data_IF_289662311130
#
_entry.id   IF_289662311130
#
_cell.length_a   1.000
_cell.length_b   1.000
_cell.length_c   1.000
_cell.angle_alpha   90.00
_cell.angle_beta   90.00
_cell.angle_gamma   90.00
#
_symmetry.space_group_name_H-M   'P 1'
#
loop_
_entity.id
_entity.type
_entity.pdbx_description
1 polymer ?
#
# COMPACT_ATOMS: atom_id res chain seq x y z
N UNK A 1 -15.13 -7.55 9.35
CA UNK A 1 -14.56 -7.69 10.54
C UNK A 1 -13.24 -7.40 10.40
N UNK A 2 -12.67 -8.35 9.72
CA UNK A 2 -10.89 -8.63 9.53
C UNK A 2 -10.48 -7.03 9.01
N UNK A 3 -11.28 -6.72 7.57
CA UNK A 3 -10.70 -5.60 7.04
C UNK A 3 -10.76 -4.51 7.87
N UNK A 4 -11.78 -3.98 8.91
CA UNK A 4 -11.67 -2.86 9.74
C UNK A 4 -10.90 -2.89 10.34
N UNK A 5 -10.42 -4.41 11.18
CA UNK A 5 -9.31 -4.30 12.01
C UNK A 5 -8.09 -3.89 11.58
N UNK A 6 -7.47 -4.41 9.74
CA UNK A 6 -6.55 -4.18 9.11
C UNK A 6 -6.36 -2.44 9.00
N UNK A 7 -7.29 -1.81 8.59
CA UNK A 7 -7.22 -0.46 8.02
C UNK A 7 -6.89 -0.17 9.37
N UNK A 8 -8.02 -0.23 10.59
CA UNK A 8 -8.15 0.15 11.15
C UNK A 8 -5.90 0.57 12.14
N UNK A 9 -5.72 -0.45 12.02
CA UNK A 9 -4.13 -0.72 12.29
C UNK A 9 -3.14 0.32 11.34
N UNK A 10 -3.67 0.21 10.21
CA UNK A 10 -2.83 1.02 8.80
C UNK A 10 -3.05 2.49 8.98
N UNK A 11 -3.88 2.71 9.43
CA UNK A 11 -4.71 4.05 10.24
C UNK A 11 -3.68 4.46 11.12
N UNK A 12 -3.58 3.75 12.22
CA UNK A 12 -2.90 4.13 13.25
C UNK A 12 -1.38 4.01 13.26
N UNK A 13 -0.95 3.07 12.70
CA UNK A 13 0.60 3.43 12.43
C UNK A 13 0.72 4.35 11.38
N UNK A 14 0.09 4.77 10.42
CA UNK A 14 0.01 5.88 9.41
C UNK A 14 -0.06 7.80 10.71
N UNK A 15 -1.40 7.51 11.51
CA UNK A 15 -1.24 8.69 12.71
C UNK A 15 -0.09 8.69 13.66
N UNK A 16 0.90 7.51 13.99
CA UNK A 16 1.63 7.57 15.16
C UNK A 16 2.92 8.06 13.87
N UNK A 17 3.41 7.48 13.08
CA UNK A 17 4.08 7.99 11.99
C UNK A 17 4.66 9.28 11.77
N UNK A 18 3.20 9.81 11.22
CA UNK A 18 3.22 11.35 11.23
C UNK A 18 3.49 12.40 12.16
N UNK A 19 3.15 11.94 13.10
CA UNK A 19 3.11 12.67 14.33
C UNK A 19 4.55 12.69 15.20
N UNK A 20 5.48 11.19 14.18
CA UNK A 20 6.94 11.23 15.19
C UNK A 20 7.41 12.03 14.03
N UNK A 21 7.31 12.10 12.06
CA UNK A 21 7.76 13.09 11.09
C UNK A 21 7.39 14.20 11.85
N UNK A 22 6.33 14.83 11.91
CA UNK A 22 6.13 16.14 12.52
C UNK A 22 6.87 16.18 13.90
N UNK A 23 7.50 15.94 14.87
CA UNK A 23 8.06 15.80 16.01
C UNK A 23 9.75 16.00 15.59
N UNK A 24 10.08 15.82 14.19
CA UNK A 24 11.51 15.94 13.72
C UNK A 24 11.86 14.42 13.90
N UNK A 25 11.17 13.14 14.11
CA UNK A 25 11.27 11.89 14.36
C UNK A 25 11.54 11.63 12.75
N UNK A 26 13.02 11.19 12.51
CA UNK A 26 13.21 10.79 11.43
C UNK A 26 13.56 11.97 10.41
N UNK A 27 13.74 11.71 8.69
CA UNK A 27 14.50 12.17 7.78
C UNK A 27 13.21 11.97 6.67
N UNK A 28 12.18 12.86 6.44
CA UNK A 28 11.43 13.18 4.92
C UNK A 28 12.22 13.42 4.20
N UNK A 29 12.97 13.93 3.30
CA UNK A 29 14.03 13.51 2.33
C UNK A 29 14.52 11.94 1.93
N UNK A 30 14.79 11.26 2.87
CA UNK A 30 15.13 9.64 2.76
C UNK A 30 14.31 8.93 1.85
N UNK A 31 13.01 9.20 1.98
CA UNK A 31 12.04 8.96 0.77
C UNK A 31 12.36 9.05 -0.97
N UNK A 32 12.76 10.58 -0.81
CA UNK A 32 13.23 10.44 -2.31
C UNK A 32 14.65 9.89 -2.46
N UNK A 33 15.63 9.42 -1.80
CA UNK A 33 16.57 9.09 -2.05
C UNK A 33 16.99 7.12 -2.49
N UNK A 34 17.39 7.40 -3.85
CA UNK A 34 17.49 6.24 -4.34
C UNK A 34 18.74 5.52 -3.88
N UNK A 35 18.75 4.81 -2.67
CA UNK A 35 19.92 3.89 -2.57
C UNK A 35 20.45 3.03 -3.67
N UNK A 36 21.55 2.62 -4.58
CA UNK A 36 21.51 2.61 -5.70
C UNK A 36 22.16 0.92 -5.51
N UNK A 37 22.01 0.67 -3.87
CA UNK A 37 22.37 -0.64 -3.98
C UNK A 37 21.67 -1.60 -4.62
N UNK A 38 22.42 -1.93 -5.60
CA UNK A 38 21.37 -3.53 -6.68
C UNK A 38 21.58 -2.96 -7.92
N UNK A 39 21.22 -4.42 -8.62
CA UNK A 39 20.60 -4.37 -10.03
C UNK A 39 19.89 -3.96 -10.18
N UNK A 40 19.09 -2.33 -10.90
CA UNK A 40 18.06 -1.30 -11.30
C UNK A 40 16.86 -2.81 -11.46
N UNK A 41 17.34 -3.62 -12.27
CA UNK A 41 16.20 -4.19 -12.45
C UNK A 41 15.56 -4.86 -11.90
N UNK A 42 16.49 -5.78 -11.11
CA UNK A 42 16.33 -6.63 -10.14
C UNK A 42 15.06 -6.16 -9.16
N UNK A 43 15.33 -5.01 -8.57
CA UNK A 43 15.05 -4.15 -7.70
C UNK A 43 13.29 -4.09 -8.20
N UNK A 44 13.24 -3.23 -9.39
CA UNK A 44 12.16 -3.71 -9.69
C UNK A 44 11.37 -4.23 -10.09
N UNK A 45 11.87 -5.63 -10.27
CA UNK A 45 11.42 -7.17 -10.23
C UNK A 45 10.70 -7.47 -9.22
N UNK A 46 11.50 -7.07 -8.11
CA UNK A 46 11.20 -7.97 -6.65
C UNK A 46 9.79 -6.89 -6.81
N UNK A 47 9.89 -5.63 -6.27
CA UNK A 47 9.21 -4.93 -6.94
C UNK A 47 7.68 -5.35 -7.00
N UNK A 48 7.84 -5.60 -8.16
CA UNK A 48 6.84 -5.63 -8.88
C UNK A 48 6.24 -7.10 -8.65
N UNK A 49 6.91 -7.71 -8.12
CA UNK A 49 7.06 -9.75 -7.30
C UNK A 49 5.60 -9.25 -6.45
N UNK A 50 5.83 -8.39 -5.13
CA UNK A 50 5.02 -7.83 -3.86
C UNK A 50 3.82 -6.98 -4.56
N UNK A 51 3.95 -6.27 -5.18
CA UNK A 51 2.68 -5.73 -6.22
C UNK A 51 1.50 -6.81 -6.16
N UNK A 52 1.96 -7.52 -7.32
CA UNK A 52 1.54 -8.90 -7.34
C UNK A 52 0.83 -9.33 -6.28
N UNK A 53 1.10 -10.02 -5.18
CA UNK A 53 0.54 -10.55 -4.24
C UNK A 53 -1.06 -9.59 -4.05
N UNK A 54 -0.45 -8.29 -4.08
CA UNK A 54 -2.08 -7.14 -3.77
C UNK A 54 -3.21 -7.83 -4.99
N UNK A 55 -2.53 -8.62 -5.97
CA UNK A 55 -3.99 -9.34 -6.49
C UNK A 55 -4.13 -10.33 -6.23
N UNK A 56 -4.18 -11.37 -5.28
CA UNK A 56 -4.27 -12.41 -4.18
C UNK A 56 -5.66 -12.16 -4.13
N UNK A 57 -6.99 -13.13 -4.32
CA UNK A 57 -8.01 -12.83 -4.10
C UNK A 57 -9.13 -12.45 -5.00
N UNK A 58 -8.28 -12.34 -6.29
CA UNK A 58 -9.12 -11.48 -7.64
C UNK A 58 -10.45 -12.57 -7.90
N UNK A 59 -9.99 -14.23 -7.76
CA UNK A 59 -10.53 -15.25 -8.27
C UNK A 59 -12.05 -14.89 -7.28
N UNK A 60 -12.08 -14.62 -6.05
CA UNK A 60 -13.03 -14.56 -5.04
C UNK A 60 -13.96 -13.25 -5.34
N UNK A 61 -13.51 -12.06 -5.82
CA UNK A 61 -14.61 -11.00 -6.22
C UNK A 61 -15.22 -11.35 -7.58
N UNK A 62 -14.64 -12.59 -8.50
CA UNK A 62 -15.65 -12.62 -9.30
C UNK A 62 -17.13 -12.88 -9.05
N UNK A 63 -17.63 -14.44 -8.05
CA UNK A 63 -18.33 -14.40 -7.35
C UNK A 63 -18.95 -13.39 -7.14
N UNK A 64 -18.54 -12.58 -6.62
CA UNK A 64 -19.28 -11.78 -5.48
C UNK A 64 -20.17 -10.19 -6.13
N UNK A 65 -19.27 -10.27 -7.60
CA UNK A 65 -20.24 -9.58 -8.71
C UNK A 65 -21.47 -10.50 -9.58
N UNK A 66 -21.22 -11.24 -9.25
CA UNK A 66 -22.86 -11.89 -9.70
C UNK A 66 -23.83 -11.80 -8.82
N UNK A 67 -23.62 -11.64 -7.21
CA UNK A 67 -24.72 -11.60 -6.27
C UNK A 67 -25.13 -9.79 -7.00
N UNK A 68 -23.84 -8.99 -7.16
CA UNK A 68 -24.23 -7.20 -7.42
C UNK A 68 -25.30 -7.19 -8.56
N UNK A 69 -26.09 -5.96 -7.84
CA UNK A 69 -26.92 -5.14 -9.16
C UNK A 69 -26.14 -4.52 -10.13
N UNK A 70 -26.35 -5.00 -10.96
CA UNK A 70 -25.87 -4.12 -12.39
C UNK A 70 -24.00 -4.58 -12.26
N UNK A 71 -23.92 -5.13 -12.57
CA UNK A 71 -22.21 -5.76 -11.69
C UNK A 71 -21.56 -5.34 -13.46
N UNK A 72 -21.91 -5.18 -14.38
CA UNK A 72 -21.48 -4.12 -15.66
C UNK A 72 -20.48 -3.30 -15.80
N UNK A 73 -21.35 -2.39 -14.71
CA UNK A 73 -20.66 -0.95 -13.98
C UNK A 73 -20.49 -0.58 -12.62
N UNK A 74 -20.69 -1.61 -11.94
CA UNK A 74 -20.77 -1.39 -10.16
C UNK A 74 -19.44 -2.19 -9.94
N UNK A 75 -18.88 -3.71 -10.50
CA UNK A 75 -17.81 -4.07 -10.18
C UNK A 75 -16.55 -3.15 -10.49
N UNK A 76 -16.43 -3.28 -12.14
CA UNK A 76 -15.08 -2.31 -12.29
C UNK A 76 -14.35 -1.00 -11.54
N UNK A 77 -15.92 -0.09 -11.24
CA UNK A 77 -15.77 0.94 -10.49
C UNK A 77 -14.97 0.48 -9.10
N UNK A 78 -15.83 -0.18 -8.26
CA UNK A 78 -15.39 -0.65 -7.36
C UNK A 78 -13.76 -1.43 -6.77
N UNK A 79 -13.80 -1.98 -8.00
CA UNK A 79 -12.55 -2.77 -8.26
C UNK A 79 -11.12 -1.49 -8.41
N UNK A 80 -11.64 -0.61 -8.98
CA UNK A 80 -10.63 0.89 -9.04
C UNK A 80 -10.44 1.79 -8.05
N UNK A 81 -11.52 1.88 -7.31
CA UNK A 81 -11.88 3.23 -6.47
C UNK A 81 -11.02 1.40 -5.09
N UNK A 82 -11.32 0.31 -5.02
CA UNK A 82 -10.78 -0.12 -4.11
C UNK A 82 -9.28 -0.42 -4.39
N UNK A 83 -8.43 -0.40 -5.04
CA UNK A 83 -6.97 -0.50 -5.69
C UNK A 83 -6.63 1.02 -5.63
N UNK A 84 -7.63 2.04 -5.73
CA UNK A 84 -6.50 3.03 -5.38
C UNK A 84 -6.80 3.35 -4.14
N UNK A 85 -7.59 2.94 -3.03
CA UNK A 85 -7.61 3.49 -1.77
C UNK A 85 -6.53 2.61 -1.18
N UNK A 86 -6.46 1.37 -1.34
CA UNK A 86 -5.22 0.75 -1.24
C UNK A 86 -4.13 1.63 -1.10
N UNK A 87 -3.54 1.56 -2.31
CA UNK A 87 -2.85 1.90 -2.89
C UNK A 87 -2.32 3.37 -2.08
N UNK A 88 -3.07 4.18 -2.43
CA UNK A 88 -2.52 5.53 -1.61
C UNK A 88 -2.25 5.40 -0.04
N UNK A 89 -3.16 4.29 0.77
CA UNK A 89 -2.57 3.90 1.91
C UNK A 89 -1.71 3.21 2.05
N UNK A 90 -1.26 2.96 1.55
CA UNK A 90 0.06 1.80 1.45
C UNK A 90 1.52 2.34 0.73
N UNK A 91 1.27 3.61 -0.17
CA UNK A 91 1.78 5.09 -0.30
C UNK A 91 2.31 5.19 1.14
N UNK A 92 1.30 5.69 1.43
CA UNK A 92 2.02 6.51 2.98
C UNK A 92 2.34 5.86 4.07
N UNK A 93 1.65 4.53 4.33
CA UNK A 93 2.96 3.83 4.95
C UNK A 93 4.14 3.52 4.73
N UNK A 94 4.62 3.21 3.58
CA UNK A 94 5.62 2.94 2.61
C UNK A 94 6.68 4.83 3.16
N UNK A 95 5.96 5.71 2.86
CA UNK A 95 6.75 6.65 2.69
C UNK A 95 7.08 7.01 4.69
N UNK A 96 5.95 6.70 5.26
CA UNK A 96 6.52 6.85 6.75
C UNK A 96 7.34 6.21 7.68
N UNK A 97 7.55 5.04 6.52
CA UNK A 97 8.50 4.25 7.13
C UNK A 97 9.93 4.13 6.67
N UNK A 98 9.73 4.75 5.50
CA UNK A 98 11.11 4.48 4.85
C UNK A 98 11.42 6.23 5.19
N UNK A 99 11.30 6.76 6.27
CA UNK A 99 11.31 8.17 6.57
C UNK A 99 11.53 8.09 8.32
N UNK A 100 11.28 7.23 8.95
CA UNK A 100 11.52 6.93 10.45
C UNK A 100 12.64 5.12 10.63
N UNK A 101 12.72 4.52 9.90
CA UNK A 101 13.48 3.50 9.33
C UNK A 101 14.56 3.91 8.78
N UNK A 102 15.96 3.39 9.13
CA UNK A 102 17.27 3.02 8.21
C UNK A 102 17.39 2.45 7.10
N UNK A 103 17.73 2.99 6.19
CA UNK A 103 17.53 1.71 5.40
C UNK A 103 18.87 1.20 4.84
N UNK A 104 19.90 1.19 6.12
CA UNK A 104 21.31 0.55 6.55
C UNK A 104 20.84 -0.75 6.94
N UNK A 105 20.78 -1.78 5.87
CA UNK A 105 21.05 -3.21 6.02
C UNK A 105 21.11 -3.91 4.79
#
# INVERSE_FOLDING_TARGET
MLTCVEVSGLLFIIVIGAIAVLRGVGDPGRSFEFSSDGNPFGLVVSGAALAFFALVGFEDSVNMAEETHNPQRVFPRALFLGISITGVIYMLVAFIATSLVPLDT
#
